data_IF_949991011594
#
_entry.id   IF_949991011594
#
_cell.length_a   1.000
_cell.length_b   1.000
_cell.length_c   1.000
_cell.angle_alpha   90.00
_cell.angle_beta   90.00
_cell.angle_gamma   90.00
#
_symmetry.space_group_name_H-M   'P 1'
#
loop_
_entity.id
_entity.type
_entity.pdbx_description
1 polymer ?
#
# COMPACT_ATOMS: atom_id res chain seq x y z
N UNK A 1 -10.10 30.39 58.22
CA UNK A 1 -10.66 30.97 56.78
C UNK A 1 -9.01 30.70 56.04
N UNK A 2 -9.19 29.25 55.61
CA UNK A 2 -8.03 28.56 54.51
C UNK A 2 -8.26 29.12 53.27
N UNK A 3 -7.95 30.37 52.37
CA UNK A 3 -7.80 30.63 51.09
C UNK A 3 -7.35 29.20 50.30
N UNK A 4 -8.61 28.51 49.23
CA UNK A 4 -8.12 28.06 48.83
C UNK A 4 -7.47 28.70 47.04
N UNK A 5 -6.22 28.52 46.80
CA UNK A 5 -6.04 28.86 45.70
C UNK A 5 -6.94 27.88 44.65
N UNK A 6 -7.36 28.80 43.56
CA UNK A 6 -7.51 28.67 42.32
C UNK A 6 -6.74 27.49 41.65
N UNK A 7 -6.93 26.06 41.44
CA UNK A 7 -6.27 25.31 41.09
C UNK A 7 -6.00 25.60 39.33
N UNK A 8 -5.23 26.18 38.90
CA UNK A 8 -4.91 26.27 37.54
C UNK A 8 -4.96 25.15 36.92
N UNK A 9 -6.13 24.82 36.25
CA UNK A 9 -6.02 23.97 34.67
C UNK A 9 -5.83 24.38 33.84
N UNK A 10 -4.55 24.38 33.87
CA UNK A 10 -3.62 24.39 32.23
C UNK A 10 -4.42 23.83 31.39
N UNK A 11 -4.54 24.68 29.92
CA UNK A 11 -4.86 23.88 29.25
C UNK A 11 -4.92 23.06 28.32
N UNK A 12 -5.48 21.88 27.75
CA UNK A 12 -5.27 20.95 26.92
C UNK A 12 -4.00 21.32 25.63
N UNK A 13 -3.17 21.07 25.68
CA UNK A 13 -2.10 21.83 24.29
C UNK A 13 -3.00 20.81 22.77
N UNK A 14 -3.70 21.81 22.34
CA UNK A 14 -4.48 21.12 21.74
C UNK A 14 -3.23 20.30 20.27
N UNK A 15 -3.41 19.43 19.87
CA UNK A 15 -2.98 18.57 18.76
C UNK A 15 -1.69 18.15 18.88
N UNK A 16 -0.91 17.51 19.95
CA UNK A 16 0.21 17.02 20.44
C UNK A 16 0.13 15.53 19.40
N UNK A 17 1.04 14.86 18.84
CA UNK A 17 0.81 14.21 18.49
C UNK A 17 1.01 13.07 19.08
N UNK A 18 0.34 11.21 19.35
CA UNK A 18 -0.09 10.17 19.74
C UNK A 18 1.00 8.91 19.63
N UNK A 19 2.01 8.64 20.00
CA UNK A 19 3.08 7.96 19.51
C UNK A 19 2.77 6.87 19.91
N UNK A 20 2.00 6.30 20.70
CA UNK A 20 0.93 5.25 21.03
C UNK A 20 0.26 4.76 19.84
N UNK A 21 -0.20 5.71 18.75
CA UNK A 21 -1.38 5.08 17.94
C UNK A 21 -0.09 5.08 16.57
N UNK A 22 0.04 3.28 15.99
CA UNK A 22 0.59 2.96 15.45
C UNK A 22 1.05 3.53 13.67
N UNK A 23 -0.25 4.23 13.62
CA UNK A 23 -0.14 4.95 12.44
C UNK A 23 0.50 6.17 12.53
N UNK A 24 0.42 7.48 13.54
CA UNK A 24 1.71 8.36 13.91
C UNK A 24 2.79 7.83 14.24
N UNK A 25 3.01 6.83 14.35
CA UNK A 25 4.43 6.61 14.71
C UNK A 25 5.05 5.93 13.78
N UNK A 26 4.20 5.41 12.70
CA UNK A 26 5.16 5.09 11.26
C UNK A 26 4.78 6.30 10.53
N UNK A 27 4.19 7.34 10.49
CA UNK A 27 4.78 8.41 9.90
C UNK A 27 5.52 9.32 10.52
N UNK A 28 5.81 9.25 12.09
CA UNK A 28 7.17 9.90 12.58
C UNK A 28 8.65 9.43 12.19
N UNK A 29 8.78 8.13 12.40
CA UNK A 29 9.69 7.51 11.29
C UNK A 29 9.54 7.77 10.38
N UNK A 30 8.85 7.74 8.97
CA UNK A 30 9.02 8.16 7.54
C UNK A 30 9.05 9.52 7.66
N UNK A 31 8.80 10.63 8.42
CA UNK A 31 9.32 12.36 8.85
C UNK A 31 10.82 12.05 9.32
N UNK A 32 11.09 11.29 10.27
CA UNK A 32 12.44 11.43 10.72
C UNK A 32 13.17 10.47 9.88
N UNK A 33 13.35 9.92 8.94
CA UNK A 33 14.12 9.69 7.90
C UNK A 33 14.57 10.30 7.02
N UNK A 34 13.98 11.39 6.59
CA UNK A 34 13.91 12.58 5.84
C UNK A 34 14.15 13.61 5.96
N UNK A 35 14.34 14.20 7.64
CA UNK A 35 15.30 14.96 8.26
C UNK A 35 15.91 15.01 8.88
N UNK A 36 17.13 15.75 9.41
CA UNK A 36 18.22 15.67 10.29
C UNK A 36 17.69 16.98 10.94
N UNK A 37 16.87 17.87 10.93
CA UNK A 37 16.45 18.58 12.01
C UNK A 37 15.34 17.94 13.12
N UNK A 38 15.96 17.64 14.08
CA UNK A 38 15.60 17.35 15.17
C UNK A 38 14.34 18.14 16.09
N UNK A 39 14.84 19.42 16.01
CA UNK A 39 14.03 20.48 16.51
C UNK A 39 12.87 20.85 15.53
N UNK A 40 12.67 20.73 14.47
CA UNK A 40 11.41 20.61 13.22
C UNK A 40 10.71 19.45 13.79
N UNK A 41 11.36 18.20 13.71
CA UNK A 41 10.08 17.00 14.12
C UNK A 41 9.72 17.01 15.48
N UNK A 42 10.75 17.84 16.59
CA UNK A 42 9.83 17.79 17.51
C UNK A 42 8.58 18.94 18.07
N UNK A 43 9.25 19.92 17.07
CA UNK A 43 7.52 20.81 17.00
C UNK A 43 6.61 20.46 16.40
N UNK A 44 6.59 19.57 15.67
CA UNK A 44 5.47 18.55 14.66
C UNK A 44 4.84 17.30 15.66
N UNK A 45 5.63 17.04 16.49
CA UNK A 45 5.37 16.09 17.26
C UNK A 45 4.46 17.07 18.42
N UNK A 46 4.92 18.01 19.19
CA UNK A 46 4.37 18.87 19.81
C UNK A 46 2.69 19.71 19.34
N UNK A 47 2.87 19.72 18.27
CA UNK A 47 1.82 20.24 16.88
C UNK A 47 1.67 22.11 17.22
N UNK A 48 3.08 22.40 17.63
CA UNK A 48 3.60 23.43 17.92
C UNK A 48 4.76 23.75 17.57
N UNK A 49 4.72 24.89 16.78
CA UNK A 49 6.05 25.88 16.21
C UNK A 49 6.76 26.84 17.77
N UNK A 50 6.74 27.13 18.36
CA UNK A 50 7.12 27.33 19.76
C UNK A 50 7.50 26.14 20.57
N UNK A 51 7.66 25.31 20.09
CA UNK A 51 8.22 23.75 20.92
C UNK A 51 9.08 24.49 21.88
N UNK A 52 10.08 25.61 21.94
CA UNK A 52 10.78 25.87 22.81
C UNK A 52 10.77 26.23 24.47
N UNK A 53 9.23 27.24 24.30
CA UNK A 53 8.91 27.65 24.80
C UNK A 53 7.62 26.62 26.22
N UNK A 54 7.70 25.29 25.08
CA UNK A 54 6.69 24.60 26.09
C UNK A 54 7.41 23.81 26.75
N UNK A 55 6.45 23.61 28.14
CA UNK A 55 6.81 22.91 29.26
C UNK A 55 7.32 21.19 28.91
N UNK A 56 6.73 20.58 28.06
CA UNK A 56 7.23 19.23 27.39
C UNK A 56 8.48 19.79 26.14
N UNK A 57 8.60 20.45 26.12
CA UNK A 57 10.00 20.26 24.76
C UNK A 57 11.25 19.32 25.20
N UNK A 58 11.43 19.15 26.14
CA UNK A 58 12.60 18.10 26.39
C UNK A 58 12.45 16.63 26.08
N UNK A 59 11.06 16.39 26.44
CA UNK A 59 9.96 15.37 25.62
C UNK A 59 10.13 15.19 24.72
N UNK A 60 9.79 15.92 23.50
CA UNK A 60 9.58 16.27 22.44
C UNK A 60 10.83 15.99 21.77
N UNK A 61 11.73 16.55 21.88
CA UNK A 61 13.23 16.59 21.54
C UNK A 61 14.22 15.16 21.63
N UNK A 62 14.04 14.42 22.87
CA UNK A 62 13.87 13.59 23.22
C UNK A 62 13.25 12.27 22.09
N UNK A 63 12.16 12.52 22.02
CA UNK A 63 11.36 11.62 21.10
C UNK A 63 11.38 11.66 19.62
N UNK A 64 11.82 13.03 19.40
CA UNK A 64 12.52 13.20 18.17
C UNK A 64 13.69 12.94 17.69
N UNK A 65 14.81 12.95 18.60
CA UNK A 65 16.22 11.98 18.57
C UNK A 65 16.17 10.33 18.48
N UNK A 66 15.12 9.75 19.15
CA UNK A 66 14.51 8.53 19.09
C UNK A 66 14.00 8.01 18.16
N UNK A 67 13.05 8.71 17.38
CA UNK A 67 12.50 8.56 15.89
C UNK A 67 13.61 8.74 15.31
N UNK A 68 14.41 8.97 15.40
CA UNK A 68 16.11 9.62 14.36
C UNK A 68 16.86 8.72 14.10
N UNK A 69 17.10 7.67 15.49
CA UNK A 69 17.83 6.17 15.72
C UNK A 69 16.89 5.20 15.29
N UNK A 70 16.09 5.49 15.04
CA UNK A 70 15.04 3.76 14.68
C UNK A 70 14.35 3.93 13.18
N UNK A 71 14.80 5.56 12.62
CA UNK A 71 13.85 5.54 11.60
C UNK A 71 14.45 4.86 10.46
N UNK A 72 13.95 4.20 9.13
CA UNK A 72 14.18 3.25 8.43
C UNK A 72 15.09 4.10 7.11
N UNK A 73 16.19 3.94 7.37
CA UNK A 73 17.18 4.97 6.35
C UNK A 73 17.42 4.25 5.03
N UNK A 74 17.13 5.29 4.05
CA UNK A 74 17.18 4.83 2.74
C UNK A 74 18.82 4.28 2.15
N UNK A 75 19.55 5.03 2.82
CA UNK A 75 20.76 4.82 2.58
C UNK A 75 22.04 3.68 3.15
N UNK A 76 21.01 2.70 3.78
CA UNK A 76 20.78 1.70 4.41
C UNK A 76 19.80 0.51 4.52
N UNK A 77 19.31 0.36 3.34
CA UNK A 77 18.25 -0.08 2.92
C UNK A 77 17.15 -0.44 3.39
N UNK A 78 16.49 0.68 4.05
CA UNK A 78 15.67 0.85 5.06
C UNK A 78 15.37 0.28 6.39
N UNK A 79 16.60 0.68 6.88
CA UNK A 79 17.43 -0.35 7.97
C UNK A 79 17.47 0.99 8.69
N UNK A 80 17.35 1.14 10.34
CA UNK A 80 17.64 1.25 11.27
C UNK A 80 19.32 2.17 11.72
N UNK A 81 19.47 2.57 12.36
CA UNK A 81 21.06 3.01 12.62
C UNK A 81 21.19 2.30 13.54
N UNK A 82 22.40 1.56 13.08
CA UNK A 82 23.14 0.51 14.61
C UNK A 82 23.47 1.49 15.84
N UNK A 83 23.33 2.73 16.87
CA UNK A 83 23.13 3.41 17.59
C UNK A 83 22.65 3.66 18.98
N UNK A 84 23.63 3.32 19.78
CA UNK A 84 23.39 3.38 21.09
C UNK A 84 21.79 4.76 21.47
N UNK A 85 21.20 3.66 22.37
CA UNK A 85 19.38 4.37 22.43
C UNK A 85 19.86 5.48 23.71
N UNK A 86 19.77 6.43 23.48
CA UNK A 86 20.15 7.77 24.08
C UNK A 86 19.39 7.34 25.30
N UNK A 87 19.56 7.87 26.73
CA UNK A 87 18.97 7.51 27.99
C UNK A 87 17.90 8.33 27.76
N UNK A 88 16.51 7.91 28.25
CA UNK A 88 15.18 8.83 28.64
C UNK A 88 15.78 10.01 29.92
N UNK A 89 15.26 11.11 29.40
CA UNK A 89 15.44 12.25 30.35
C UNK A 89 14.77 11.61 31.95
N UNK A 90 15.93 12.32 32.50
CA UNK A 90 15.50 12.04 34.27
C UNK A 90 14.09 12.83 34.24
N UNK A 91 12.81 12.29 35.23
CA UNK A 91 11.78 13.02 35.06
C UNK A 91 11.66 13.07 36.94
N UNK A 92 11.54 14.78 36.96
CA UNK A 92 11.92 15.28 38.50
C UNK A 92 10.28 14.68 39.09
N UNK A 93 10.09 14.78 40.17
CA UNK A 93 9.18 14.42 40.59
C UNK A 93 7.65 15.49 40.22
N UNK A 94 8.21 16.94 40.65
CA UNK A 94 7.28 18.20 40.30
C UNK A 94 7.06 18.60 38.51
N UNK A 95 8.26 17.83 37.58
CA UNK A 95 8.03 18.27 36.25
C UNK A 95 6.98 17.93 35.56
N UNK A 96 6.42 18.14 34.39
CA UNK A 96 5.46 17.89 33.90
C UNK A 96 5.51 16.66 33.77
N UNK A 97 3.90 15.96 33.61
CA UNK A 97 3.70 14.47 33.08
C UNK A 97 4.09 13.94 31.66
N UNK A 98 4.92 13.44 30.89
CA UNK A 98 5.43 13.61 29.72
C UNK A 98 3.85 12.82 28.91
N UNK A 99 3.03 11.96 29.44
CA UNK A 99 1.58 11.70 28.62
C UNK A 99 1.11 12.99 28.33
N UNK A 100 1.11 13.86 28.62
CA UNK A 100 0.62 15.20 27.77
C UNK A 100 -0.58 15.71 28.61
N UNK A 101 -0.89 15.80 29.93
CA UNK A 101 -2.16 16.05 30.70
C UNK A 101 -1.71 17.14 31.34
N UNK A 102 -0.72 17.79 31.04
CA UNK A 102 -0.48 19.07 31.93
C UNK A 102 -0.09 18.99 33.76
N UNK A 103 -0.31 18.03 33.94
CA UNK A 103 0.06 18.05 35.84
C UNK A 103 1.25 17.66 35.86
N UNK A 104 1.65 18.03 36.89
CA UNK A 104 3.06 17.30 37.58
C UNK A 104 2.95 16.01 37.75
N UNK A 105 4.39 15.38 37.51
CA UNK A 105 4.61 13.79 37.25
C UNK A 105 3.99 13.12 39.50
N UNK A 106 4.53 13.99 40.09
CA UNK A 106 3.46 13.19 41.48
C UNK A 106 2.08 13.38 41.36
N UNK A 107 1.87 13.93 40.70
CA UNK A 107 -0.14 14.31 40.82
C UNK A 107 -0.75 13.06 39.40
N UNK A 108 -0.05 12.49 38.63
CA UNK A 108 -0.25 12.03 37.35
C UNK A 108 0.37 10.27 37.21
N UNK A 109 1.54 9.62 37.14
CA UNK A 109 1.96 9.12 37.15
C UNK A 109 3.03 8.39 38.32
N UNK A 110 3.36 9.11 38.77
CA UNK A 110 4.62 8.80 40.00
C UNK A 110 3.82 7.20 40.88
N UNK A 111 4.11 5.99 40.76
CA UNK A 111 4.06 5.08 41.65
C UNK A 111 3.27 4.34 40.35
N UNK A 112 3.28 5.03 38.85
CA UNK A 112 3.05 3.81 38.14
C UNK A 112 3.66 4.61 36.88
N UNK A 113 4.98 3.98 36.96
CA UNK A 113 6.35 4.60 36.31
C UNK A 113 6.16 4.15 34.94
N UNK A 114 5.79 2.87 34.81
CA UNK A 114 5.66 1.43 33.84
C UNK A 114 4.34 2.59 32.77
N UNK A 115 3.88 2.94 33.22
CA UNK A 115 2.43 3.60 32.34
C UNK A 115 3.22 4.85 31.90
N UNK A 116 4.38 5.19 31.66
CA UNK A 116 5.14 6.32 30.96
C UNK A 116 6.34 5.74 30.07
N UNK A 117 6.43 4.60 30.16
CA UNK A 117 7.56 3.94 28.92
C UNK A 117 6.97 3.73 27.20
N UNK A 118 5.19 4.09 27.15
CA UNK A 118 4.56 3.67 26.14
C UNK A 118 5.10 4.44 24.88
N UNK A 119 5.69 6.10 24.91
CA UNK A 119 5.62 6.70 24.11
C UNK A 119 6.92 6.05 22.79
N UNK A 120 7.75 5.17 23.01
CA UNK A 120 8.49 4.92 22.19
C UNK A 120 9.62 3.24 22.72
N UNK A 121 8.31 2.73 22.78
CA UNK A 121 8.94 1.08 22.54
C UNK A 121 9.60 0.84 21.38
N UNK A 122 10.32 -0.01 21.13
CA UNK A 122 10.55 -0.34 19.09
C UNK A 122 9.97 -0.85 18.71
N UNK A 123 10.02 -0.57 17.86
CA UNK A 123 9.13 -0.31 16.12
C UNK A 123 8.59 -2.11 16.05
N UNK A 124 7.19 -2.31 15.95
CA UNK A 124 6.60 -3.60 15.62
C UNK A 124 7.37 -3.50 14.10
N UNK A 125 7.49 -4.67 13.37
CA UNK A 125 7.26 -4.99 12.07
C UNK A 125 6.42 -4.13 11.15
N UNK A 126 5.10 -4.43 12.06
CA UNK A 126 4.41 -3.64 11.05
C UNK A 126 4.70 -2.26 11.04
N UNK A 127 5.28 -1.63 12.30
CA UNK A 127 5.37 -0.01 11.49
C UNK A 127 6.21 0.41 11.52
N UNK A 128 7.10 -0.71 11.00
CA UNK A 128 8.42 -0.43 10.38
C UNK A 128 7.88 -0.45 8.96
N UNK A 129 7.33 -1.75 8.82
CA UNK A 129 6.85 -1.77 7.15
C UNK A 129 6.30 -0.78 6.61
N UNK A 130 5.12 -0.04 7.58
CA UNK A 130 4.40 1.19 7.31
C UNK A 130 5.03 2.21 6.93
N UNK A 131 6.01 2.57 8.03
CA UNK A 131 6.94 3.68 7.53
C UNK A 131 8.06 3.51 6.39
N UNK A 132 8.49 2.60 6.13
CA UNK A 132 8.67 2.13 5.30
C UNK A 132 8.31 2.08 3.75
N UNK A 133 6.77 1.71 3.59
CA UNK A 133 6.00 2.03 2.89
C UNK A 133 5.51 3.73 2.41
N UNK A 134 5.43 4.36 3.20
CA UNK A 134 5.07 5.60 3.35
C UNK A 134 6.64 6.32 3.03
N UNK A 135 7.82 6.31 3.10
CA UNK A 135 8.62 6.54 3.01
C UNK A 135 9.18 6.25 1.50
N UNK A 136 9.35 4.99 0.86
CA UNK A 136 9.53 4.47 -0.27
C UNK A 136 8.54 5.88 -1.55
N UNK A 137 7.40 5.64 -1.02
CA UNK A 137 6.37 6.92 -1.82
C UNK A 137 6.58 8.10 -1.81
N UNK A 138 7.47 8.49 -0.89
CA UNK A 138 7.79 10.18 -1.07
C UNK A 138 9.68 10.55 -1.55
N UNK A 139 9.91 9.34 -2.44
CA UNK A 139 11.71 9.43 -2.88
C UNK A 139 11.40 9.52 -4.50
N UNK A 140 12.17 10.31 -4.89
CA UNK A 140 12.12 9.95 -6.25
C UNK A 140 12.68 8.93 -6.96
N UNK A 141 12.76 8.37 -8.17
CA UNK A 141 13.38 7.15 -9.03
C UNK A 141 14.85 7.05 -8.58
N UNK A 142 15.23 8.22 -8.85
CA UNK A 142 17.08 8.73 -8.71
C UNK A 142 17.23 8.02 -7.62
N UNK A 143 16.74 8.52 -5.95
CA UNK A 143 16.52 8.38 -5.36
C UNK A 143 16.73 7.06 -4.69
N UNK A 144 15.82 6.54 -4.95
CA UNK A 144 15.24 4.86 -4.83
C UNK A 144 16.63 4.11 -5.66
N UNK A 145 17.04 4.40 -7.04
CA UNK A 145 18.30 3.84 -7.48
C UNK A 145 19.89 4.11 -6.76
N UNK A 146 19.91 5.02 -5.90
CA UNK A 146 20.94 4.64 -4.87
C UNK A 146 20.71 4.09 -3.49
N UNK A 147 19.54 3.22 -3.58
CA UNK A 147 19.42 2.41 -2.32
C UNK A 147 19.64 0.68 -2.19
N UNK A 148 20.33 0.22 -1.51
CA UNK A 148 21.14 -0.87 -2.00
C UNK A 148 19.86 -1.73 -1.43
N UNK A 149 19.83 -2.69 -2.53
CA UNK A 149 18.68 -3.82 -2.77
C UNK A 149 18.68 -4.75 -1.45
N UNK A 150 20.23 -5.41 -1.11
CA UNK A 150 20.47 -6.15 -0.25
C UNK A 150 19.79 -6.06 0.88
N UNK A 151 19.33 -7.55 1.38
CA UNK A 151 18.21 -7.24 2.27
C UNK A 151 17.64 -6.37 2.57
N UNK A 152 16.78 -5.64 1.87
CA UNK A 152 14.96 -4.99 1.44
C UNK A 152 14.21 -6.18 2.42
N UNK A 153 13.03 -5.94 3.18
CA UNK A 153 12.40 -6.50 3.70
C UNK A 153 11.37 -6.74 2.36
N UNK A 154 10.37 -7.41 2.51
CA UNK A 154 9.78 -7.79 1.24
C UNK A 154 8.70 -6.67 0.98
N UNK A 155 8.21 -6.18 1.93
CA UNK A 155 7.51 -5.08 1.92
C UNK A 155 8.00 -3.60 0.74
N UNK A 156 9.11 -3.52 1.48
CA UNK A 156 10.40 -2.31 1.26
C UNK A 156 10.66 -3.01 -0.58
N UNK A 157 10.60 -3.89 -0.94
CA UNK A 157 11.30 -4.65 -2.08
C UNK A 157 9.88 -4.09 -3.15
N UNK A 158 8.83 -4.67 -2.71
CA UNK A 158 7.35 -4.75 -3.55
C UNK A 158 7.09 -2.77 -3.78
N UNK A 159 7.11 -2.60 -2.78
CA UNK A 159 6.78 -0.74 -2.94
C UNK A 159 7.77 -0.35 -3.22
N UNK A 160 8.97 -0.65 -3.57
CA UNK A 160 10.10 0.27 -4.80
C UNK A 160 9.43 -0.21 -5.86
N UNK A 161 9.18 -2.00 -5.89
CA UNK A 161 8.78 -2.33 -7.49
C UNK A 161 7.37 -1.69 -7.98
N UNK A 162 6.67 -1.15 -6.97
CA UNK A 162 5.58 -0.21 -7.50
C UNK A 162 5.90 1.36 -8.06
N UNK A 163 6.43 1.61 -7.25
CA UNK A 163 7.15 3.33 -7.45
C UNK A 163 7.92 2.97 -8.97
N UNK A 164 8.78 2.31 -9.26
CA UNK A 164 9.33 1.85 -10.63
C UNK A 164 8.10 1.44 -11.69
N UNK A 165 7.34 1.32 -11.40
CA UNK A 165 6.28 0.73 -12.22
C UNK A 165 5.64 2.20 -12.55
N UNK A 166 5.32 2.36 -11.32
CA UNK A 166 3.93 3.94 -12.15
C UNK A 166 5.31 4.91 -12.12
N UNK A 167 6.39 5.02 -12.16
CA UNK A 167 7.79 5.44 -12.87
C UNK A 167 7.29 5.14 -14.74
N UNK A 168 6.96 4.58 -15.21
CA UNK A 168 6.99 3.71 -16.22
C UNK A 168 8.42 3.06 -17.01
N UNK A 169 9.05 2.49 -15.21
CA UNK A 169 10.36 1.48 -15.23
C UNK A 169 10.29 0.52 -14.52
N UNK A 170 9.64 -0.16 -15.81
CA UNK A 170 9.10 -1.85 -16.00
C UNK A 170 10.07 -2.70 -15.26
N UNK A 171 11.18 -2.46 -16.44
CA UNK A 171 12.55 -3.33 -16.11
C UNK A 171 13.25 -3.12 -15.11
N UNK A 172 13.08 -2.50 -14.02
CA UNK A 172 13.49 -2.37 -12.95
C UNK A 172 12.52 -2.44 -11.85
N UNK A 173 10.90 -2.58 -11.84
CA UNK A 173 9.87 -3.26 -11.20
C UNK A 173 10.19 -4.58 -10.93
N UNK A 174 10.43 -5.21 -12.17
CA UNK A 174 9.34 -6.58 -11.90
C UNK A 174 11.14 -7.62 -11.54
N UNK A 175 12.14 -7.18 -11.78
CA UNK A 175 13.75 -7.98 -11.05
C UNK A 175 12.98 -7.90 -9.15
N UNK A 176 12.79 -6.82 -8.96
CA UNK A 176 12.49 -6.94 -7.44
C UNK A 176 11.21 -7.67 -7.22
N UNK A 177 9.94 -7.71 -7.60
CA UNK A 177 9.01 -8.72 -7.30
C UNK A 177 9.22 -9.71 -7.76
N UNK A 178 10.07 -10.14 -8.39
CA UNK A 178 10.92 -11.71 -8.69
C UNK A 178 11.28 -12.18 -7.98
N UNK A 179 12.24 -11.04 -6.93
CA UNK A 179 13.46 -11.64 -6.02
C UNK A 179 11.98 -12.09 -4.73
N UNK A 180 11.65 -11.24 -4.41
CA UNK A 180 10.20 -11.14 -3.54
C UNK A 180 9.55 -12.81 -3.53
N UNK A 181 9.04 -13.03 -4.74
CA UNK A 181 8.03 -13.94 -5.44
C UNK A 181 9.06 -15.29 -5.12
N UNK A 182 10.29 -15.27 -5.79
CA UNK A 182 11.11 -16.55 -5.33
C UNK A 182 11.55 -16.54 -4.37
N UNK A 183 11.10 -16.08 -3.17
CA UNK A 183 11.95 -16.04 -1.61
C UNK A 183 10.64 -16.81 -0.98
N UNK A 184 10.77 -17.19 0.60
CA UNK A 184 9.66 -16.91 1.42
C UNK A 184 8.57 -16.58 1.41
N UNK A 185 7.41 -17.52 1.11
CA UNK A 185 5.94 -16.71 1.14
C UNK A 185 4.73 -16.65 2.62
N UNK A 186 6.16 -16.51 3.83
CA UNK A 186 5.60 -16.68 4.98
C UNK A 186 5.76 -15.24 5.84
N UNK A 187 5.46 -13.90 5.48
CA UNK A 187 5.34 -12.61 5.37
C UNK A 187 3.84 -12.64 5.14
N UNK A 188 2.49 -12.06 6.65
CA UNK A 188 1.52 -11.75 7.17
C UNK A 188 0.88 -10.55 6.61
N UNK A 189 2.32 -9.79 6.09
CA UNK A 189 1.83 -8.08 5.42
C UNK A 189 1.61 -8.08 4.02
N UNK A 190 1.90 -9.43 3.40
CA UNK A 190 2.11 -9.88 2.08
C UNK A 190 0.77 -10.04 1.42
N UNK A 191 0.36 -10.03 0.33
CA UNK A 191 -0.48 -10.11 -0.42
C UNK A 191 -0.12 -11.14 -1.38
N UNK A 192 0.34 -12.27 -1.36
CA UNK A 192 0.94 -12.70 -2.55
C UNK A 192 0.15 -12.92 -3.52
N UNK A 193 -0.92 -13.29 -3.43
CA UNK A 193 -1.90 -13.24 -4.56
C UNK A 193 -2.29 -12.58 -5.73
N UNK A 194 -1.57 -11.58 -4.74
CA UNK A 194 -1.79 -9.80 -5.55
C UNK A 194 -0.49 -9.81 -6.22
N UNK A 195 0.61 -9.88 -5.74
CA UNK A 195 1.80 -9.50 -6.36
C UNK A 195 2.24 -10.70 -7.56
N UNK A 196 1.73 -12.30 -7.55
CA UNK A 196 1.68 -12.99 -8.64
C UNK A 196 1.10 -12.42 -9.75
N UNK A 197 0.02 -11.91 -9.85
CA UNK A 197 -0.81 -11.47 -11.11
C UNK A 197 0.07 -10.26 -11.04
N UNK A 198 0.42 -9.47 -10.71
CA UNK A 198 1.02 -7.99 -11.13
C UNK A 198 2.49 -8.76 -11.66
N UNK A 199 3.18 -9.62 -11.31
CA UNK A 199 4.27 -9.84 -11.66
C UNK A 199 4.13 -10.26 -13.41
N UNK A 200 2.87 -11.44 -13.33
CA UNK A 200 2.72 -11.78 -14.68
C UNK A 200 1.93 -10.65 -15.89
N UNK A 201 1.35 -9.32 -15.20
CA UNK A 201 1.45 -8.31 -15.45
C UNK A 201 2.41 -7.50 -16.52
N UNK A 202 3.35 -7.44 -15.77
CA UNK A 202 4.29 -6.48 -16.18
C UNK A 202 5.38 -7.42 -16.96
N UNK A 203 5.45 -8.79 -17.01
CA UNK A 203 6.07 -9.09 -17.96
C UNK A 203 5.39 -9.40 -19.36
N UNK A 204 3.71 -9.19 -19.42
CA UNK A 204 3.50 -8.87 -20.43
C UNK A 204 3.77 -7.35 -21.09
N UNK A 205 4.12 -6.42 -20.10
CA UNK A 205 4.61 -5.49 -20.51
C UNK A 205 5.65 -4.79 -21.28
N UNK A 206 6.37 -6.29 -20.83
CA UNK A 206 7.58 -6.30 -21.40
C UNK A 206 7.64 -7.40 -22.37
N UNK A 207 7.14 -7.61 -23.37
CA UNK A 207 6.69 -8.14 -23.97
C UNK A 207 8.01 -9.73 -24.04
N UNK A 208 7.34 -10.41 -22.76
CA UNK A 208 7.37 -11.90 -22.15
C UNK A 208 6.23 -12.62 -21.94
N UNK A 209 5.45 -12.84 -22.87
CA UNK A 209 4.55 -13.08 -22.40
C UNK A 209 4.55 -15.08 -22.42
N UNK A 210 5.31 -15.37 -22.95
CA UNK A 210 5.42 -16.69 -22.67
C UNK A 210 6.11 -17.19 -21.44
N UNK A 211 7.22 -15.89 -20.78
CA UNK A 211 7.70 -16.46 -19.64
C UNK A 211 6.67 -15.86 -18.13
N UNK A 212 5.43 -14.94 -18.57
CA UNK A 212 4.60 -14.70 -17.44
C UNK A 212 3.66 -16.24 -17.79
N UNK A 213 3.08 -16.70 -18.54
CA UNK A 213 2.43 -18.18 -18.86
C UNK A 213 3.26 -18.85 -18.07
N UNK A 214 4.45 -19.61 -18.31
CA UNK A 214 5.69 -20.39 -18.05
C UNK A 214 5.29 -20.19 -15.93
N UNK A 215 5.52 -18.67 -15.81
CA UNK A 215 5.53 -18.70 -14.29
C UNK A 215 4.34 -18.67 -13.52
N UNK A 216 3.06 -18.61 -14.35
CA UNK A 216 1.70 -18.63 -13.76
C UNK A 216 1.48 -20.74 -13.86
N UNK A 217 1.86 -20.98 -14.96
CA UNK A 217 1.59 -22.55 -15.04
C UNK A 217 2.67 -23.18 -13.16
N UNK A 218 3.69 -22.43 -13.48
CA UNK A 218 4.65 -23.64 -12.17
C UNK A 218 4.19 -22.80 -11.27
N UNK A 219 3.41 -21.61 -10.59
CA UNK A 219 2.68 -21.56 -9.53
C UNK A 219 1.40 -22.59 -9.64
N UNK A 220 0.90 -22.64 -10.57
CA UNK A 220 -0.10 -23.75 -10.33
C UNK A 220 0.15 -25.08 -10.05
N UNK A 221 1.10 -25.63 -10.52
CA UNK A 221 1.54 -27.24 -10.29
C UNK A 221 2.26 -26.94 -9.41
N UNK A 222 3.02 -26.14 -8.53
CA UNK A 222 3.88 -25.97 -7.28
C UNK A 222 3.70 -24.65 -6.35
N UNK A 223 2.53 -24.25 -6.43
CA UNK A 223 1.59 -23.21 -5.46
C UNK A 223 2.59 -23.70 -3.85
N UNK A 224 2.47 -22.17 -4.20
CA UNK A 224 3.50 -21.74 -2.73
C UNK A 224 2.41 -20.60 -1.74
N UNK A 225 1.94 -20.84 -1.01
CA UNK A 225 1.43 -20.41 0.27
C UNK A 225 -0.15 -19.38 -0.54
N UNK A 226 -0.14 -19.93 -1.67
CA UNK A 226 -1.31 -19.16 -2.72
C UNK A 226 -2.37 -20.63 -3.02
N UNK A 227 -3.66 -20.30 -2.80
CA UNK A 227 -4.46 -21.59 -3.23
C UNK A 227 -4.47 -22.02 -4.47
N UNK A 228 -4.68 -23.47 -5.27
CA UNK A 228 -4.21 -23.35 -7.10
C UNK A 228 -5.65 -22.53 -7.49
N UNK A 229 -7.04 -22.72 -7.21
CA UNK A 229 -7.52 -22.01 -7.49
C UNK A 229 -8.18 -20.65 -7.64
N UNK A 230 -6.92 -20.11 -6.81
CA UNK A 230 -6.60 -18.31 -7.23
C UNK A 230 -5.56 -18.34 -8.16
N UNK A 231 -4.45 -19.26 -8.24
CA UNK A 231 -3.80 -19.21 -9.31
C UNK A 231 -4.34 -19.46 -10.80
N UNK A 232 -5.47 -20.55 -10.26
CA UNK A 232 -6.16 -20.48 -11.87
C UNK A 232 -7.07 -19.54 -12.04
N UNK A 233 -7.64 -18.68 -11.35
CA UNK A 233 -7.93 -17.19 -11.52
C UNK A 233 -7.08 -16.63 -12.30
N UNK A 234 -6.14 -16.60 -12.20
CA UNK A 234 -4.76 -15.56 -12.71
C UNK A 234 -4.58 -15.64 -14.36
N UNK A 235 -4.33 -17.43 -13.90
CA UNK A 235 -4.08 -18.09 -15.67
C UNK A 235 -5.56 -17.77 -16.45
N UNK A 236 -7.03 -17.47 -16.13
CA UNK A 236 -7.79 -17.24 -16.60
C UNK A 236 -7.96 -15.87 -17.01
N UNK A 237 -7.46 -15.01 -16.18
CA UNK A 237 -7.64 -13.44 -16.57
C UNK A 237 -6.42 -13.29 -17.62
N UNK A 238 -5.09 -13.69 -17.73
CA UNK A 238 -4.26 -13.63 -18.35
C UNK A 238 -4.02 -14.25 -19.85
N UNK A 239 -5.15 -15.33 -19.90
CA UNK A 239 -5.84 -15.65 -21.12
C UNK A 239 -6.67 -14.67 -22.17
N UNK A 240 -7.23 -14.57 -21.05
CA UNK A 240 -8.53 -13.45 -21.51
C UNK A 240 -8.19 -12.09 -21.78
N UNK A 241 -7.13 -11.70 -21.17
CA UNK A 241 -6.10 -10.26 -21.69
C UNK A 241 -5.03 -10.63 -22.99
N UNK A 242 -5.05 -11.69 -22.97
CA UNK A 242 -4.54 -12.45 -24.46
C UNK A 242 -5.12 -12.63 -25.49
N UNK A 243 -6.59 -12.52 -25.18
CA UNK A 243 -7.56 -12.48 -26.25
C UNK A 243 -7.61 -14.48 -26.74
N UNK A 244 -7.25 -15.40 -26.02
CA UNK A 244 -7.41 -16.76 -25.99
C UNK A 244 -8.93 -17.08 -24.82
N UNK A 245 -9.75 -17.36 -25.17
CA UNK A 245 -10.78 -17.60 -24.52
C UNK A 245 -10.94 -19.21 -24.21
N UNK A 246 -10.53 -19.91 -25.17
CA UNK A 246 -10.20 -21.59 -25.47
C UNK A 246 -9.27 -21.93 -23.80
N UNK A 247 -7.86 -20.98 -24.05
CA UNK A 247 -7.36 -21.81 -22.77
C UNK A 247 -8.02 -20.98 -21.09
N UNK A 248 -8.57 -19.74 -21.50
CA UNK A 248 -9.07 -19.28 -20.31
C UNK A 248 -10.46 -19.95 -19.69
N UNK A 249 -10.95 -20.55 -20.59
CA UNK A 249 -11.88 -21.57 -20.22
C UNK A 249 -11.84 -22.56 -19.29
N UNK A 250 -11.04 -22.91 -19.35
CA UNK A 250 -10.03 -24.36 -18.76
C UNK A 250 -10.10 -24.02 -17.21
N UNK A 251 -9.00 -22.57 -17.50
CA UNK A 251 -9.11 -22.21 -16.47
C UNK A 251 -9.96 -21.58 -15.40
N UNK A 252 -11.11 -21.23 -15.86
CA UNK A 252 -12.30 -20.83 -15.62
C UNK A 252 -12.58 -22.08 -14.44
N UNK A 253 -12.73 -22.81 -15.46
CA UNK A 253 -13.47 -24.58 -14.78
C UNK A 253 -12.64 -24.76 -13.90
N UNK A 254 -11.01 -24.78 -14.05
CA UNK A 254 -10.51 -24.96 -12.86
C UNK A 254 -10.77 -24.37 -11.57
N UNK A 255 -11.00 -23.06 -11.44
CA UNK A 255 -11.06 -21.98 -10.53
C UNK A 255 -12.49 -22.36 -9.85
N UNK A 256 -13.48 -22.13 -10.23
CA UNK A 256 -15.04 -22.86 -10.28
C UNK A 256 -14.40 -24.44 -9.97
N UNK A 257 -14.02 -25.52 -10.04
CA UNK A 257 -13.77 -26.76 -9.38
C UNK A 257 -13.50 -26.29 -7.80
N UNK A 258 -12.26 -25.81 -7.61
CA UNK A 258 -11.65 -25.51 -6.74
C UNK A 258 -12.13 -24.52 -5.53
N UNK A 259 -13.00 -23.29 -5.91
CA UNK A 259 -14.05 -22.73 -5.28
C UNK A 259 -15.19 -22.22 -5.95
N UNK A 260 -16.21 -23.06 -5.54
CA UNK A 260 -17.35 -22.72 -6.89
C UNK A 260 -18.42 -21.74 -5.62
N UNK A 261 -18.25 -21.44 -4.80
CA UNK A 261 -19.04 -20.11 -4.00
C UNK A 261 -18.06 -18.66 -4.27
N UNK A 262 -17.17 -18.24 -5.33
CA UNK A 262 -16.54 -17.27 -5.71
C UNK A 262 -17.41 -16.19 -6.15
N UNK A 263 -17.63 -15.22 -6.47
CA UNK A 263 -18.68 -14.34 -7.87
C UNK A 263 -17.55 -14.20 -9.12
N UNK A 264 -15.85 -14.34 -8.39
CA UNK A 264 -15.19 -13.64 -9.28
C UNK A 264 -15.24 -14.54 -10.05
N UNK A 265 -15.00 -15.84 -10.02
CA UNK A 265 -15.11 -17.69 -10.84
C UNK A 265 -16.09 -17.03 -12.02
N UNK A 266 -16.96 -16.31 -11.80
CA UNK A 266 -18.33 -16.37 -12.51
C UNK A 266 -18.33 -15.14 -13.32
N UNK A 267 -17.95 -13.86 -12.81
CA UNK A 267 -17.20 -12.71 -13.64
C UNK A 267 -16.22 -12.81 -14.70
N UNK A 268 -15.03 -13.89 -14.33
CA UNK A 268 -14.53 -14.42 -15.70
C UNK A 268 -15.23 -14.97 -16.41
N UNK A 269 -16.01 -16.54 -16.02
CA UNK A 269 -16.60 -17.08 -17.03
C UNK A 269 -17.18 -15.92 -18.04
N UNK A 270 -18.33 -14.91 -17.23
CA UNK A 270 -18.91 -13.86 -17.98
C UNK A 270 -18.14 -13.03 -19.27
N UNK A 271 -16.86 -12.47 -18.93
CA UNK A 271 -15.91 -12.32 -19.51
C UNK A 271 -15.66 -12.79 -20.67
N UNK A 272 -15.03 -14.12 -20.22
CA UNK A 272 -15.15 -15.13 -21.78
C UNK A 272 -16.07 -14.94 -22.53
N UNK A 273 -17.58 -15.81 -22.32
CA UNK A 273 -18.24 -15.57 -22.87
C UNK A 273 -18.95 -13.97 -23.68
N UNK A 274 -18.33 -13.22 -23.18
CA UNK A 274 -18.80 -11.73 -23.48
C UNK A 274 -17.89 -11.11 -24.73
N UNK A 275 -16.76 -11.82 -24.88
CA UNK A 275 -15.60 -11.33 -25.33
C UNK A 275 -15.99 -12.23 -27.00
N UNK A 276 -16.67 -13.62 -26.50
CA UNK A 276 -16.78 -14.02 -27.69
C UNK A 276 -18.46 -14.26 -28.12
N UNK A 277 -18.92 -13.16 -28.17
CA UNK A 277 -20.00 -12.44 -28.31
C UNK A 277 -21.28 -13.52 -27.83
N UNK A 278 -21.38 -14.41 -27.06
CA UNK A 278 -21.99 -15.40 -26.43
C UNK A 278 -22.86 -14.46 -25.51
N UNK A 279 -23.65 -13.38 -26.05
CA UNK A 279 -24.43 -12.18 -24.84
C UNK A 279 -25.19 -12.61 -23.70
N UNK A 280 -26.27 -13.75 -24.04
CA UNK A 280 -26.77 -14.71 -23.70
C UNK A 280 -26.53 -15.26 -22.22
N UNK A 281 -25.47 -15.99 -22.21
CA UNK A 281 -24.24 -16.94 -22.02
C UNK A 281 -24.00 -15.96 -20.82
N UNK A 282 -22.95 -15.25 -21.26
CA UNK A 282 -22.55 -13.73 -20.70
C UNK A 282 -23.85 -13.22 -19.50
N UNK A 283 -24.37 -13.04 -19.77
CA UNK A 283 -25.89 -12.47 -18.62
C UNK A 283 -26.15 -13.41 -17.38
N UNK A 284 -26.49 -14.47 -18.01
CA UNK A 284 -26.15 -15.45 -17.00
C UNK A 284 -25.75 -15.87 -15.99
N UNK A 285 -24.03 -15.82 -16.29
CA UNK A 285 -22.89 -15.51 -15.56
C UNK A 285 -22.31 -14.30 -14.34
N UNK A 286 -22.59 -13.33 -15.50
CA UNK A 286 -22.84 -11.94 -14.54
C UNK A 286 -24.10 -12.29 -13.30
N UNK A 287 -24.90 -12.75 -13.96
CA UNK A 287 -26.04 -12.54 -12.73
C UNK A 287 -25.85 -13.79 -11.68
N UNK A 288 -24.89 -14.78 -12.48
CA UNK A 288 -24.81 -15.59 -10.75
C UNK A 288 -23.78 -15.00 -10.29
N UNK A 289 -23.13 -14.28 -11.27
CA UNK A 289 -21.39 -13.63 -9.89
C UNK A 289 -22.47 -12.26 -8.99
N UNK A 290 -23.07 -11.65 -9.77
CA UNK A 290 -24.19 -10.39 -8.89
C UNK A 290 -24.64 -11.15 -7.55
N UNK A 291 -25.04 -12.11 -7.45
CA UNK A 291 -26.35 -12.76 -6.86
C UNK A 291 -25.33 -13.28 -5.56
N UNK A 292 -23.94 -14.06 -5.91
CA UNK A 292 -23.55 -14.97 -5.11
C UNK A 292 -23.05 -13.21 -4.09
N UNK A 293 -22.13 -12.12 -4.99
CA UNK A 293 -21.79 -11.77 -4.13
C UNK A 293 -22.26 -10.91 -3.41
N UNK A 294 -23.50 -10.46 -3.51
CA UNK A 294 -24.68 -9.67 -2.62
C UNK A 294 -24.95 -10.45 -1.43
N UNK A 295 -25.17 -12.04 -1.42
CA UNK A 295 -24.82 -13.38 -0.73
C UNK A 295 -23.91 -13.00 0.70
N UNK A 296 -22.82 -12.70 0.09
CA UNK A 296 -21.48 -12.69 0.54
C UNK A 296 -21.75 -11.54 1.73
N UNK A 297 -22.46 -10.70 1.45
CA UNK A 297 -22.80 -9.59 2.83
C UNK A 297 -21.61 -8.74 3.41
N UNK A 298 -20.30 -8.35 2.38
CA UNK A 298 -19.36 -8.03 2.66
C UNK A 298 -19.62 -6.39 2.35
N UNK A 299 -19.83 -4.94 2.85
CA UNK A 299 -19.99 -4.10 2.54
C UNK A 299 -18.75 -3.47 2.07
N UNK A 300 -17.54 -4.36 1.95
CA UNK A 300 -16.37 -4.03 1.31
C UNK A 300 -16.58 -3.81 0.17
N UNK A 301 -17.88 -4.99 -0.91
CA UNK A 301 -17.66 -5.50 -2.32
C UNK A 301 -18.29 -4.11 -2.83
N UNK A 302 -18.37 -3.40 -2.49
CA UNK A 302 -19.34 -2.07 -3.59
C UNK A 302 -18.64 -1.81 -4.90
N UNK A 303 -17.33 -2.20 -4.92
CA UNK A 303 -16.38 -1.84 -6.30
C UNK A 303 -16.34 -3.02 -6.86
N UNK A 304 -16.70 -4.52 -6.47
CA UNK A 304 -17.34 -5.72 -6.83
C UNK A 304 -18.42 -5.65 -7.82
N UNK A 305 -19.49 -5.18 -6.94
CA UNK A 305 -20.44 -4.95 -7.24
C UNK A 305 -21.12 -4.37 -8.68
N UNK A 306 -20.53 -3.13 -8.27
CA UNK A 306 -20.04 -2.33 -9.37
C UNK A 306 -19.67 -2.65 -10.45
N UNK A 307 -18.75 -2.96 -10.85
CA UNK A 307 -17.97 -4.20 -11.76
C UNK A 307 -18.94 -4.66 -12.49
N UNK A 308 -19.56 -5.88 -11.76
CA UNK A 308 -20.26 -7.03 -11.90
C UNK A 308 -21.78 -6.50 -12.63
N UNK A 309 -22.15 -5.42 -12.19
CA UNK A 309 -23.63 -4.59 -12.73
C UNK A 309 -22.71 -3.88 -14.02
N UNK A 310 -21.79 -3.02 -14.00
CA UNK A 310 -21.79 -2.88 -14.93
C UNK A 310 -21.48 -3.94 -16.43
N UNK A 311 -20.39 -4.54 -16.46
CA UNK A 311 -20.72 -5.41 -17.22
C UNK A 311 -22.06 -6.56 -17.68
N UNK A 312 -22.38 -6.58 -16.70
CA UNK A 312 -24.22 -6.84 -16.97
C UNK A 312 -24.82 -6.58 -17.86
N UNK A 313 -25.03 -5.17 -17.80
CA UNK A 313 -25.65 -4.32 -18.49
C UNK A 313 -25.16 -3.94 -19.80
N UNK A 314 -23.82 -3.81 -19.85
CA UNK A 314 -23.01 -3.72 -21.12
C UNK A 314 -22.92 -5.08 -21.99
N UNK A 315 -23.56 -6.39 -21.17
CA UNK A 315 -23.70 -7.98 -22.52
C UNK A 315 -25.11 -7.17 -22.00
N UNK A 316 -26.22 -7.19 -21.41
CA UNK A 316 -27.60 -6.81 -22.01
C UNK A 316 -27.64 -6.25 -23.12
N UNK A 317 -26.98 -5.04 -23.44
CA UNK A 317 -26.85 -4.18 -24.51
C UNK A 317 -26.31 -4.57 -25.84
N UNK A 318 -25.45 -5.56 -25.38
CA UNK A 318 -24.78 -6.15 -26.53
C UNK A 318 -23.44 -4.98 -27.22
N UNK A 319 -23.01 -4.41 -25.82
CA UNK A 319 -21.36 -3.61 -25.95
C UNK A 319 -20.61 -4.48 -25.67
N UNK A 320 -19.21 -4.09 -26.20
CA UNK A 320 -18.25 -4.93 -25.83
C UNK A 320 -17.74 -4.80 -24.11
N UNK A 321 -16.98 -5.55 -24.05
CA UNK A 321 -16.86 -5.60 -22.70
C UNK A 321 -16.13 -4.22 -22.02
N UNK A 322 -15.54 -3.98 -22.66
CA UNK A 322 -14.32 -2.34 -22.31
C UNK A 322 -15.16 -1.68 -23.00
N UNK A 323 -14.70 -0.80 -22.85
CA UNK A 323 -14.83 0.95 -23.32
C UNK A 323 -12.94 1.04 -24.24
N UNK A 324 -13.23 0.32 -25.46
CA UNK A 324 -12.06 0.90 -26.17
C UNK A 324 -11.85 2.69 -25.70
N UNK A 325 -11.21 3.02 -24.93
CA UNK A 325 -10.85 4.62 -24.74
C UNK A 325 -10.63 4.88 -26.39
N UNK A 326 -11.20 6.12 -27.02
CA UNK A 326 -10.92 6.30 -28.13
C UNK A 326 -9.83 6.85 -28.22
N UNK A 327 -8.57 6.06 -29.02
CA UNK A 327 -7.26 6.11 -29.08
C UNK A 327 -6.75 7.51 -28.96
N UNK A 328 -6.07 8.80 -28.47
CA UNK A 328 -5.30 9.77 -28.88
C UNK A 328 -5.23 9.83 -30.47
N UNK A 329 -5.93 9.70 -31.38
CA UNK A 329 -5.76 9.98 -32.78
C UNK A 329 -4.18 10.92 -33.20
N UNK A 330 -3.67 10.61 -33.29
CA UNK A 330 -2.11 11.59 -33.62
C UNK A 330 -2.32 12.67 -34.36
N UNK A 331 -2.68 13.95 -33.85
CA UNK A 331 -3.05 14.99 -34.64
C UNK A 331 -2.36 15.17 -36.17
N UNK A 332 -1.17 14.56 -36.34
CA UNK A 332 -0.91 14.54 -37.33
C UNK A 332 -1.48 14.43 -38.91
N UNK A 333 -2.58 13.65 -38.64
CA UNK A 333 -3.35 13.52 -40.07
C UNK A 333 -4.36 14.13 -40.29
N UNK A 334 -4.42 15.55 -39.57
CA UNK A 334 -5.44 16.74 -39.82
C UNK A 334 -5.02 17.20 -41.83
N UNK A 335 -5.58 16.50 -42.49
CA UNK A 335 -5.50 17.03 -43.51
C UNK A 335 -5.07 18.22 -44.46
N UNK A 336 -3.40 18.22 -44.94
CA UNK A 336 -3.14 19.70 -45.65
C UNK A 336 -3.61 18.97 -47.12
N UNK A 337 -4.90 20.16 -46.69
CA UNK A 337 -5.35 20.83 -48.13
C UNK A 337 -4.83 22.00 -48.26
N UNK A 338 -3.89 21.56 -49.29
CA UNK A 338 -2.78 22.73 -50.28
C UNK A 338 -4.42 23.21 -50.80
N UNK A 339 -3.68 24.54 -50.83
CA UNK A 339 -4.15 25.35 -51.88
C UNK A 339 -3.46 26.82 -51.76
N UNK A 340 -2.45 26.64 -53.37
CA UNK A 340 -1.24 27.86 -52.76
C UNK A 340 -1.89 29.35 -53.33
N UNK A 341 -1.52 30.33 -52.49
CA UNK A 341 -0.94 31.51 -53.04
C UNK A 341 -1.88 32.67 -53.65
N UNK A 342 -1.91 33.53 -53.75
CA UNK A 342 -1.09 34.71 -53.13
C UNK A 342 -1.75 36.36 -53.06
N UNK A 343 -1.41 37.60 -51.93
CA UNK A 343 -0.89 38.50 -52.25
C UNK A 343 -2.27 39.31 -51.96
N UNK A 344 -2.50 39.85 -50.71
CA UNK A 344 -2.66 41.64 -50.41
C UNK A 344 -2.89 41.84 -49.20
#
# INVERSE_FOLDING_TARGET
MQRCEPQQQEAPVADAKDLNSPEVYAEALARAALTDDVNALAAWLAGDEKVADNPFHKWYLFFAQRLEDLAPRPELGFKPRSKQIAPAPKIGRNDPCPCGSGKKFKQCHIGKEEAVAWKLAPPTRMIQSVAAAQLIHQLSTEQLDAVPTEGLSEVAATEMATVYHEAEQVEKAAPLLKEVLDGPRNDDMMLYDYWIARYAEWLVELEREKEAEEFLLDEYDAHRGVEKHQVAQKLAAFYLDLGDPDNAETWIDSAIGGEADNPFNYYLKGLMQHQTERYDEACAAYATALDMAKTAGHEEDSAMLELISDALERAKNRQPPDEEEPGEGDPSEAETVINPNPGL
#
